data_IF_788417239270
#
_entry.id   IF_788417239270
#
_cell.length_a   1.000
_cell.length_b   1.000
_cell.length_c   1.000
_cell.angle_alpha   90.00
_cell.angle_beta   90.00
_cell.angle_gamma   90.00
#
_symmetry.space_group_name_H-M   'P 1'
#
loop_
_entity.id
_entity.type
_entity.pdbx_description
1 polymer ?
#
# COMPACT_ATOMS: atom_id res chain seq x y z
N UNK A 1 17.73 0.91 3.40
CA UNK A 1 16.58 1.05 2.67
C UNK A 1 17.56 1.42 1.21
N UNK A 2 17.82 2.35 1.03
CA UNK A 2 18.47 3.19 -0.24
C UNK A 2 19.21 2.12 -1.24
N UNK A 3 19.94 1.50 -0.87
CA UNK A 3 20.62 0.08 -1.65
C UNK A 3 19.89 -0.60 -1.93
N UNK A 4 18.71 -0.71 -1.83
CA UNK A 4 17.22 -1.59 -2.05
C UNK A 4 16.89 -1.36 -3.02
N UNK A 5 16.30 0.31 -2.64
CA UNK A 5 15.19 0.96 -3.57
C UNK A 5 15.24 2.65 -3.62
N UNK A 6 14.94 2.77 -4.93
CA UNK A 6 14.99 4.17 -4.96
C UNK A 6 13.70 4.58 -4.40
N UNK A 7 13.60 5.86 -3.87
CA UNK A 7 12.57 5.82 -2.82
C UNK A 7 12.50 7.59 -2.91
N UNK A 8 11.23 7.72 -3.55
CA UNK A 8 10.68 8.69 -4.30
C UNK A 8 9.65 9.19 -3.59
N UNK A 9 8.52 10.28 -4.25
CA UNK A 9 7.29 10.64 -4.04
C UNK A 9 7.12 11.74 -5.09
N UNK A 10 5.66 12.20 -5.93
CA UNK A 10 5.24 12.74 -6.28
C UNK A 10 5.85 14.41 -6.21
N UNK A 11 5.73 14.86 -7.90
CA UNK A 11 5.15 16.59 -7.56
C UNK A 11 3.73 16.82 -6.82
N UNK A 12 3.84 17.62 -5.93
CA UNK A 12 2.53 18.26 -5.37
C UNK A 12 1.69 18.75 -7.05
N UNK A 13 0.80 18.24 -6.83
CA UNK A 13 -0.31 19.49 -7.39
C UNK A 13 -1.19 20.40 -6.87
N UNK A 14 -1.47 21.17 -7.58
CA UNK A 14 -2.96 21.71 -7.04
C UNK A 14 -3.83 21.45 -7.14
N UNK A 15 -4.83 21.63 -6.14
CA UNK A 15 -6.60 21.49 -6.19
C UNK A 15 -7.03 22.32 -7.68
N UNK A 16 -6.25 23.20 -8.45
CA UNK A 16 -7.00 23.56 -9.85
C UNK A 16 -6.42 22.45 -10.74
N UNK A 17 -5.52 21.61 -10.79
CA UNK A 17 -4.85 20.61 -12.04
C UNK A 17 -6.04 19.56 -11.58
N UNK A 18 -6.81 19.34 -10.22
CA UNK A 18 -7.58 18.07 -10.12
C UNK A 18 -8.82 17.76 -11.22
N UNK A 19 -9.45 16.89 -11.72
CA UNK A 19 -10.10 16.60 -12.11
C UNK A 19 -11.06 15.57 -11.51
N UNK A 20 -12.54 15.59 -11.83
CA UNK A 20 -13.57 14.56 -11.33
C UNK A 20 -13.81 13.55 -12.37
N UNK A 21 -12.94 13.46 -13.50
CA UNK A 21 -13.21 12.58 -14.62
C UNK A 21 -12.23 12.93 -15.09
N UNK A 22 -11.12 11.57 -15.90
CA UNK A 22 -10.59 11.65 -16.51
C UNK A 22 -9.93 9.91 -16.64
N UNK A 23 -8.53 9.56 -17.03
CA UNK A 23 -8.27 8.31 -17.64
C UNK A 23 -6.91 7.50 -16.46
N UNK A 24 -6.74 8.87 -15.55
CA UNK A 24 -5.35 8.80 -14.49
C UNK A 24 -6.37 9.21 -13.59
N UNK A 25 -6.30 8.06 -12.42
CA UNK A 25 -6.79 8.74 -11.09
C UNK A 25 -5.71 9.25 -10.54
N UNK A 26 -6.03 9.96 -9.72
CA UNK A 26 -5.28 10.92 -8.95
C UNK A 26 -5.25 9.97 -7.34
N UNK A 27 -4.79 9.31 -6.86
CA UNK A 27 -5.07 8.34 -5.51
C UNK A 27 -4.00 9.24 -4.07
N UNK A 28 -4.90 9.62 -3.20
CA UNK A 28 -4.36 9.90 -1.72
C UNK A 28 -4.69 8.90 -0.68
N UNK A 29 -4.16 9.44 0.54
CA UNK A 29 -3.96 8.19 1.40
C UNK A 29 -5.12 7.54 1.75
N UNK A 30 -6.44 8.03 1.67
CA UNK A 30 -7.64 7.30 1.90
C UNK A 30 -7.57 6.54 0.81
N UNK A 31 -7.46 6.45 -0.39
CA UNK A 31 -7.92 5.50 -1.76
C UNK A 31 -6.27 4.53 -1.49
N UNK A 32 -5.09 5.13 -1.42
CA UNK A 32 -4.48 4.06 -1.30
C UNK A 32 -4.65 3.05 -0.13
N UNK A 33 -5.54 3.40 1.39
CA UNK A 33 -5.69 2.60 2.23
C UNK A 33 -7.00 1.00 1.84
N UNK A 34 -7.40 1.89 1.02
CA UNK A 34 -8.85 1.12 0.27
C UNK A 34 -7.71 -0.05 -0.59
N UNK A 35 -6.78 0.27 -1.18
CA UNK A 35 -6.00 -0.60 -2.54
C UNK A 35 -5.32 -1.61 -1.62
N UNK A 36 -4.70 -0.89 -0.32
CA UNK A 36 -4.26 -1.71 0.60
C UNK A 36 -4.91 -2.91 1.15
N UNK A 37 -6.27 -2.69 2.23
CA UNK A 37 -7.40 -3.36 2.13
C UNK A 37 -7.87 -4.35 1.28
N UNK A 38 -7.42 -4.25 -0.11
CA UNK A 38 -7.98 -5.05 -1.44
C UNK A 38 -9.78 -4.42 -1.63
N UNK A 39 -9.76 -3.19 -1.26
CA UNK A 39 -10.80 -2.70 -1.59
C UNK A 39 -11.46 -2.10 -2.53
N UNK A 40 -12.32 -2.20 -3.49
CA UNK A 40 -12.90 -1.45 -4.37
C UNK A 40 -12.73 0.13 -4.35
N UNK A 41 -11.50 0.26 -5.07
CA UNK A 41 -10.95 1.89 -5.34
C UNK A 41 -12.37 3.05 -5.79
N UNK A 42 -13.27 3.68 -5.15
CA UNK A 42 -13.96 4.73 -4.88
C UNK A 42 -12.96 6.33 -5.46
N UNK A 43 -12.57 5.76 -6.58
CA UNK A 43 -11.84 7.29 -6.60
C UNK A 43 -12.31 8.58 -7.12
N UNK A 44 -12.11 9.27 -6.48
CA UNK A 44 -12.93 10.98 -6.77
C UNK A 44 -12.21 11.86 -8.12
N UNK A 45 -10.89 11.79 -7.55
CA UNK A 45 -10.28 12.50 -8.46
C UNK A 45 -9.14 12.29 -9.44
N UNK A 46 -8.73 12.82 -10.64
CA UNK A 46 -8.17 12.33 -11.91
C UNK A 46 -6.79 13.55 -11.68
N UNK A 47 -5.91 13.14 -12.55
CA UNK A 47 -5.21 14.00 -13.34
C UNK A 47 -5.31 13.83 -14.64
N UNK A 48 -4.98 15.12 -15.65
CA UNK A 48 -4.98 14.96 -17.11
C UNK A 48 -4.14 14.11 -17.83
N UNK A 49 -4.03 13.54 -18.54
CA UNK A 49 -2.91 12.83 -19.69
C UNK A 49 -1.78 13.84 -19.69
N UNK A 50 -2.23 14.40 -20.44
CA UNK A 50 -0.94 15.24 -20.71
C UNK A 50 0.02 15.71 -19.33
N UNK A 51 -1.08 15.88 -18.36
CA UNK A 51 -0.28 16.23 -16.85
C UNK A 51 0.77 15.19 -16.75
N UNK A 52 0.14 13.87 -16.54
CA UNK A 52 1.20 12.67 -16.28
C UNK A 52 1.73 12.31 -17.26
N UNK A 53 1.78 12.64 -18.59
CA UNK A 53 2.74 12.67 -19.74
C UNK A 53 3.86 13.52 -19.90
N UNK A 54 4.03 14.56 -19.07
CA UNK A 54 4.66 15.69 -18.56
C UNK A 54 5.60 15.27 -17.36
N UNK A 55 5.40 14.55 -16.93
CA UNK A 55 5.82 14.11 -15.50
C UNK A 55 7.15 12.93 -15.79
N UNK A 56 7.95 12.93 -14.84
CA UNK A 56 9.65 12.36 -14.65
C UNK A 56 9.21 11.15 -14.88
N UNK A 57 9.70 10.00 -15.36
CA UNK A 57 9.94 8.09 -14.84
C UNK A 57 9.82 8.01 -13.29
N UNK A 58 10.58 8.58 -12.89
CA UNK A 58 10.67 8.22 -11.59
C UNK A 58 9.59 8.20 -10.61
N UNK A 59 8.59 9.46 -11.24
CA UNK A 59 7.29 9.85 -10.48
C UNK A 59 6.22 8.80 -11.17
N UNK A 60 6.41 7.97 -12.25
CA UNK A 60 5.35 7.22 -12.59
C UNK A 60 5.25 5.81 -12.09
N UNK A 61 4.73 5.05 -11.53
CA UNK A 61 4.21 3.92 -11.35
C UNK A 61 4.38 3.27 -12.11
N UNK A 62 5.24 2.06 -11.93
CA UNK A 62 5.51 0.80 -13.13
C UNK A 62 4.94 -0.57 -12.04
N UNK A 63 4.79 -1.53 -12.79
CA UNK A 63 4.83 -3.44 -11.96
C UNK A 63 5.36 -2.99 -11.27
N UNK A 64 5.32 -4.22 -10.18
CA UNK A 64 6.25 -4.33 -9.25
C UNK A 64 7.05 -2.98 -8.28
N UNK A 65 6.30 -1.68 -8.39
CA UNK A 65 6.62 -0.62 -7.62
C UNK A 65 5.86 -1.14 -6.34
N UNK A 66 6.60 -0.46 -5.13
CA UNK A 66 5.67 -0.12 -4.06
C UNK A 66 5.38 0.78 -3.35
N UNK A 67 4.14 1.28 -3.41
CA UNK A 67 3.77 2.22 -2.34
C UNK A 67 3.26 2.54 -1.14
N UNK A 68 3.35 3.36 -0.64
CA UNK A 68 3.57 3.60 0.98
C UNK A 68 3.06 4.99 1.50
N UNK A 69 2.15 4.60 2.68
CA UNK A 69 1.29 5.75 3.54
C UNK A 69 2.68 6.16 4.10
N UNK A 70 2.72 7.97 4.08
CA UNK A 70 3.42 8.38 4.33
C UNK A 70 2.77 9.40 5.74
N UNK A 71 1.43 9.45 5.71
CA UNK A 71 0.64 10.54 6.65
C UNK A 71 -0.40 9.78 7.42
N UNK A 72 -0.96 10.07 8.13
CA UNK A 72 -2.60 9.78 8.70
C UNK A 72 -2.17 7.80 9.44
N UNK A 73 -2.43 6.98 8.10
CA UNK A 73 -2.31 5.78 8.62
C UNK A 73 -0.85 5.20 7.39
N UNK A 74 0.16 5.77 8.63
CA UNK A 74 1.82 5.44 8.04
C UNK A 74 2.11 3.88 7.72
N UNK A 75 2.39 3.30 7.01
CA UNK A 75 3.24 2.23 6.58
C UNK A 75 2.08 1.57 6.17
N UNK A 76 0.86 1.70 6.05
CA UNK A 76 -0.05 0.93 5.03
C UNK A 76 1.10 0.70 3.35
N UNK A 77 0.84 -0.47 2.95
CA UNK A 77 1.74 -0.57 1.51
C UNK A 77 0.70 -0.68 0.37
N UNK A 78 1.35 -0.60 -1.04
CA UNK A 78 0.37 -1.19 -2.07
C UNK A 78 1.20 -1.96 -3.28
N UNK A 79 1.25 -3.06 -3.44
CA UNK A 79 2.17 -3.49 -4.41
C UNK A 79 1.21 -2.98 -6.16
N UNK A 80 2.05 -2.21 -7.09
CA UNK A 80 1.86 -2.05 -8.38
C UNK A 80 1.54 -3.22 -9.10
N UNK A 81 -0.05 -3.51 -9.41
CA UNK A 81 0.20 -4.70 -10.80
C UNK A 81 0.38 -4.13 -12.04
N UNK A 82 0.29 -5.26 -12.53
CA UNK A 82 0.56 -4.94 -13.81
C UNK A 82 -0.61 -4.46 -14.93
N UNK A 83 -0.20 -3.44 -15.83
CA UNK A 83 -2.03 -2.58 -16.10
C UNK A 83 -2.63 -1.43 -15.37
N UNK A 84 -1.90 -1.24 -14.10
CA UNK A 84 -2.26 -0.42 -13.44
C UNK A 84 -1.39 1.07 -13.26
N UNK A 85 -2.37 2.15 -13.86
CA UNK A 85 -1.68 3.56 -14.23
C UNK A 85 -2.14 4.68 -13.13
N UNK A 86 -1.56 5.52 -12.66
CA UNK A 86 -2.30 6.85 -11.63
C UNK A 86 -1.30 7.41 -11.39
N UNK A 87 -1.43 8.57 -10.50
CA UNK A 87 -0.66 9.50 -10.25
C UNK A 87 -1.09 9.43 -8.46
N UNK A 88 -0.17 9.88 -7.40
CA UNK A 88 -0.13 9.80 -6.28
C UNK A 88 -0.31 10.88 -5.46
N UNK A 89 -0.60 11.52 -4.42
CA UNK A 89 -0.34 12.68 -3.52
C UNK A 89 0.90 12.70 -3.01
N UNK A 90 1.75 13.82 -3.34
CA UNK A 90 3.31 14.40 -2.57
C UNK A 90 3.24 14.16 -1.22
N UNK A 91 4.35 14.10 -0.88
CA UNK A 91 4.79 14.00 0.42
C UNK A 91 3.51 12.89 1.27
N UNK A 92 2.12 12.36 0.83
CA UNK A 92 1.63 11.56 1.77
C UNK A 92 1.60 10.48 1.52
N UNK A 93 2.20 10.10 0.01
CA UNK A 93 2.40 8.70 -0.37
C UNK A 93 4.28 8.65 -0.68
N UNK A 94 4.63 7.71 -0.45
CA UNK A 94 6.26 7.44 -1.00
C UNK A 94 6.26 5.74 -1.87
N UNK A 95 7.18 6.32 -2.62
CA UNK A 95 7.40 5.17 -3.93
C UNK A 95 8.34 4.60 -3.65
N UNK A 96 8.53 3.13 -3.68
CA UNK A 96 9.44 2.31 -3.63
C UNK A 96 9.85 1.77 -4.89
N UNK A 97 11.00 1.97 -5.47
CA UNK A 97 11.04 1.07 -6.32
C UNK A 97 12.44 0.49 -6.19
N UNK A 98 12.42 -0.76 -6.89
CA UNK A 98 13.28 -2.15 -6.51
C UNK A 98 14.31 -1.40 -6.94
N UNK A 99 15.90 -1.43 -6.57
CA UNK A 99 17.15 -1.32 -7.29
C UNK A 99 17.95 -3.00 -7.60
N UNK A 100 17.47 -3.34 -6.85
CA UNK A 100 17.88 -5.16 -6.49
C UNK A 100 16.79 -6.17 -6.63
N UNK A 101 17.03 -7.57 -6.69
CA UNK A 101 15.68 -8.57 -6.63
C UNK A 101 15.39 -8.75 -5.32
N UNK A 102 14.08 -8.52 -5.31
CA UNK A 102 13.25 -8.37 -3.54
C UNK A 102 12.40 -8.92 -4.04
N UNK A 103 11.50 -9.90 -2.69
CA UNK A 103 9.84 -10.62 -3.04
C UNK A 103 9.36 -9.11 -2.36
N UNK A 104 8.25 -8.73 -2.98
CA UNK A 104 7.15 -7.90 -2.50
C UNK A 104 6.65 -7.76 -1.26
N UNK A 105 6.35 -9.25 -1.24
CA UNK A 105 5.23 -9.37 -0.39
C UNK A 105 6.07 -9.82 1.18
N UNK A 106 7.69 -10.18 0.93
CA UNK A 106 8.34 -10.13 1.89
C UNK A 106 8.87 -9.08 2.42
N UNK A 107 9.32 -7.81 1.49
CA UNK A 107 9.21 -6.87 1.84
C UNK A 107 8.40 -5.93 2.53
N UNK A 108 6.85 -6.22 1.80
CA UNK A 108 5.62 -5.39 2.84
C UNK A 108 5.40 -5.82 4.00
N UNK A 109 5.46 -7.26 3.94
CA UNK A 109 5.37 -7.56 5.58
C UNK A 109 6.23 -7.08 6.41
N UNK A 110 7.32 -7.17 6.35
CA UNK A 110 8.54 -6.81 6.80
C UNK A 110 8.19 -5.11 7.12
N UNK A 111 7.57 -4.07 6.76
CA UNK A 111 7.33 -3.07 7.13
C UNK A 111 6.00 -2.99 8.06
N UNK A 112 5.21 -3.95 8.60
CA UNK A 112 4.43 -4.10 9.34
C UNK A 112 4.95 -4.43 11.24
N UNK A 113 6.37 -5.02 10.82
CA UNK A 113 6.72 -5.38 11.65
C UNK A 113 7.04 -4.52 12.60
N UNK A 114 6.92 -4.34 14.20
CA UNK A 114 7.01 -3.71 15.72
C UNK A 114 8.36 -3.10 15.85
N UNK A 115 9.50 -3.75 14.86
CA UNK A 115 10.82 -3.31 14.77
C UNK A 115 11.32 -2.07 13.67
N UNK A 116 9.82 -2.46 12.43
CA UNK A 116 10.36 -1.43 11.37
C UNK A 116 9.37 -0.33 11.85
N UNK A 117 8.19 -0.46 12.94
CA UNK A 117 7.66 0.67 13.55
C UNK A 117 8.63 1.65 14.67
N UNK A 118 9.08 0.91 15.29
CA UNK A 118 10.09 1.50 15.89
C UNK A 118 11.24 2.28 15.15
N UNK A 119 11.62 1.66 13.93
CA UNK A 119 12.68 2.67 13.21
C UNK A 119 11.79 4.06 12.63
N UNK A 120 10.35 3.48 12.25
CA UNK A 120 9.58 4.40 11.45
C UNK A 120 9.27 5.65 12.69
N UNK A 121 9.09 5.47 13.82
CA UNK A 121 8.36 6.49 14.67
C UNK A 121 9.30 6.91 15.78
N UNK A 122 11.09 6.38 15.52
CA UNK A 122 11.87 7.31 16.36
C UNK A 122 12.38 6.19 17.37
N UNK A 123 11.64 5.61 17.83
CA UNK A 123 12.36 4.95 19.06
C UNK A 123 10.83 4.10 20.25
N UNK A 124 11.17 3.14 20.83
CA UNK A 124 10.06 2.62 22.04
C UNK A 124 9.18 3.68 22.30
N UNK A 125 8.06 3.57 22.14
CA UNK A 125 6.68 4.54 23.06
C UNK A 125 6.04 5.85 22.18
N UNK A 126 6.93 6.14 21.00
CA UNK A 126 6.15 6.55 20.19
C UNK A 126 5.14 6.75 19.81
N UNK A 127 3.86 7.17 20.22
CA UNK A 127 2.00 6.78 19.41
C UNK A 127 1.86 7.54 18.61
N UNK A 128 2.59 8.71 18.01
CA UNK A 128 2.53 9.31 16.99
C UNK A 128 3.30 9.70 16.02
N UNK A 129 3.67 9.39 14.86
CA UNK A 129 4.12 9.70 13.58
C UNK A 129 3.25 11.07 12.88
N UNK A 130 4.12 12.24 12.91
CA UNK A 130 3.13 13.36 12.16
C UNK A 130 3.41 12.97 10.35
N UNK A 131 4.68 12.37 10.09
CA UNK A 131 4.94 11.92 8.79
C UNK A 131 6.11 11.11 8.49
N UNK A 132 6.00 10.13 7.73
CA UNK A 132 7.27 9.04 7.00
C UNK A 132 8.14 9.65 6.10
N UNK A 133 8.77 10.79 6.45
CA UNK A 133 10.10 11.30 5.73
C UNK A 133 10.95 9.98 4.51
N UNK A 134 11.49 10.53 3.30
CA UNK A 134 11.60 9.65 2.04
C UNK A 134 13.32 9.86 3.14
N UNK A 135 13.82 10.62 4.20
CA UNK A 135 15.25 10.80 4.50
C UNK A 135 15.25 9.53 5.42
N UNK A 136 14.17 9.22 6.25
CA UNK A 136 13.83 8.65 7.25
C UNK A 136 13.66 7.14 6.64
N UNK A 137 12.80 6.95 5.90
CA UNK A 137 12.68 5.73 4.74
C UNK A 137 13.68 5.31 4.24
N UNK A 138 15.13 6.26 3.49
CA UNK A 138 16.58 5.59 3.42
C UNK A 138 17.26 4.95 4.32
N UNK A 139 16.73 5.16 5.73
CA UNK A 139 17.50 4.77 6.65
C UNK A 139 16.99 3.96 7.05
N UNK A 140 15.89 3.33 7.16
CA UNK A 140 15.16 1.64 7.55
C UNK A 140 16.20 0.69 7.13
N UNK A 141 16.49 0.19 8.06
CA UNK A 141 16.85 -1.19 8.20
C UNK A 141 15.83 -2.58 8.29
N UNK A 142 16.15 -3.62 6.98
CA UNK A 142 15.14 -4.88 7.41
C UNK A 142 15.96 -5.66 6.73
N UNK A 143 16.18 -6.59 7.98
CA UNK A 143 17.02 -7.91 7.13
C UNK A 143 16.63 -8.44 5.70
N UNK A 144 17.31 -8.90 4.29
CA UNK A 144 17.47 -8.99 3.60
C UNK A 144 17.95 -10.71 3.03
N UNK A 145 17.39 -11.77 3.59
CA UNK A 145 17.86 -13.11 3.27
C UNK A 145 17.83 -13.52 1.92
N UNK A 146 18.87 -14.85 1.46
CA UNK A 146 18.40 -15.30 -0.02
C UNK A 146 17.38 -15.16 -0.79
N UNK A 147 17.00 -14.98 -1.74
CA UNK A 147 15.36 -15.48 -2.50
C UNK A 147 14.67 -15.90 -1.85
N UNK A 148 15.56 -17.50 -2.39
CA UNK A 148 14.72 -18.71 -1.84
C UNK A 148 13.75 -18.65 -0.75
N UNK A 149 14.54 -18.23 0.07
CA UNK A 149 13.88 -17.63 1.74
C UNK A 149 12.56 -17.31 1.67
N UNK A 150 12.75 -15.63 1.02
CA UNK A 150 11.91 -14.69 0.43
C UNK A 150 10.91 -15.16 0.11
N UNK A 151 10.81 -16.15 -1.11
CA UNK A 151 10.08 -16.91 -1.68
C UNK A 151 8.85 -17.63 -1.35
N UNK A 152 9.76 -18.70 -0.33
CA UNK A 152 9.19 -19.59 0.75
C UNK A 152 8.76 -18.70 2.11
N UNK A 153 8.96 -17.41 2.16
CA UNK A 153 8.08 -17.01 3.31
C UNK A 153 6.77 -16.13 2.65
N UNK A 154 6.65 -15.50 1.01
CA UNK A 154 5.66 -15.48 -0.21
C UNK A 154 4.37 -15.97 0.25
N UNK A 155 5.10 -17.42 -0.15
CA UNK A 155 4.07 -18.74 -0.36
C UNK A 155 3.14 -19.43 1.18
N UNK A 156 3.60 -18.96 1.89
CA UNK A 156 3.35 -19.07 3.54
C UNK A 156 2.30 -18.16 3.39
N UNK A 157 2.96 -17.01 3.92
CA UNK A 157 2.10 -15.76 3.53
C UNK A 157 0.49 -15.64 2.50
N UNK A 158 0.83 -15.98 1.19
CA UNK A 158 -0.29 -16.20 0.40
C UNK A 158 -1.37 -16.99 0.82
N UNK A 159 -0.32 -18.43 1.39
CA UNK A 159 -1.79 -19.06 1.75
C UNK A 159 -2.17 -19.34 3.28
N UNK A 160 -1.67 -18.33 3.96
CA UNK A 160 -1.74 -17.84 5.26
C UNK A 160 -3.46 -16.62 5.49
N UNK A 161 -3.09 -15.45 4.32
CA UNK A 161 -4.22 -15.07 3.82
C UNK A 161 -5.34 -15.73 3.17
N UNK A 162 -5.18 -16.90 2.28
CA UNK A 162 -6.15 -17.00 1.40
C UNK A 162 -6.92 -18.15 2.85
N UNK A 163 -6.34 -19.06 3.17
CA UNK A 163 -7.10 -19.66 4.17
C UNK A 163 -7.97 -18.29 5.39
N UNK A 164 -7.36 -17.00 5.75
CA UNK A 164 -8.22 -15.90 6.56
C UNK A 164 -9.31 -15.86 5.74
N UNK A 165 -9.42 -15.33 4.42
CA UNK A 165 -10.40 -15.21 3.54
C UNK A 165 -11.51 -15.81 3.82
N UNK A 166 -11.44 -17.63 3.52
CA UNK A 166 -12.18 -18.44 3.53
C UNK A 166 -13.00 -18.79 4.72
N UNK A 167 -12.26 -18.35 5.73
CA UNK A 167 -12.73 -18.33 7.42
C UNK A 167 -13.83 -16.94 7.56
N UNK A 168 -13.46 -15.82 7.06
CA UNK A 168 -14.65 -14.41 6.61
C UNK A 168 -15.40 -15.09 6.18
N UNK A 169 -15.34 -15.78 4.98
CA UNK A 169 -16.28 -16.30 4.26
C UNK A 169 -17.41 -16.78 4.87
N UNK A 170 -17.14 -18.19 5.51
CA UNK A 170 -18.02 -18.53 6.42
C UNK A 170 -18.21 -18.41 7.93
N UNK A 171 -17.64 -17.42 8.00
CA UNK A 171 -18.30 -16.97 9.35
C UNK A 171 -19.46 -15.86 8.85
N UNK A 172 -19.80 -14.91 7.58
CA UNK A 172 -20.20 -14.44 6.83
C UNK A 172 -21.43 -15.11 6.78
N UNK A 173 -21.26 -16.09 6.04
CA UNK A 173 -22.31 -17.35 5.82
C UNK A 173 -23.29 -17.67 6.85
N UNK A 174 -22.23 -17.96 8.41
CA UNK A 174 -23.08 -18.52 9.55
C UNK A 174 -24.36 -17.79 9.83
N UNK A 175 -23.52 -16.28 9.69
CA UNK A 175 -24.44 -15.19 10.14
C UNK A 175 -25.18 -14.79 9.20
N UNK A 176 -25.47 -15.15 8.36
CA UNK A 176 -26.76 -15.40 7.80
C UNK A 176 -27.79 -16.04 7.50
N UNK A 177 -27.33 -17.28 7.53
CA UNK A 177 -28.10 -18.49 8.04
C UNK A 177 -28.82 -18.27 9.83
N UNK A 178 -28.16 -18.07 10.29
CA UNK A 178 -28.33 -17.55 11.91
C UNK A 178 -29.69 -16.08 12.04
N UNK A 179 -29.46 -15.00 11.46
CA UNK A 179 -30.56 -13.94 10.80
C UNK A 179 -31.79 -14.24 9.87
N UNK A 180 -31.83 -15.42 9.12
CA UNK A 180 -32.79 -16.39 8.04
C UNK A 180 -33.43 -17.15 9.53
N UNK A 181 -32.87 -18.16 10.21
CA UNK A 181 -33.29 -18.94 11.00
C UNK A 181 -34.37 -17.98 12.21
N UNK A 182 -33.98 -17.04 12.46
CA UNK A 182 -34.03 -16.23 14.04
C UNK A 182 -36.03 -15.68 13.23
N UNK A 183 -35.31 -14.77 11.96
CA UNK A 183 -36.33 -14.78 11.24
C UNK A 183 -37.69 -15.30 11.09
N UNK A 184 -37.33 -16.50 10.59
CA UNK A 184 -38.51 -17.59 10.40
C UNK A 184 -39.08 -17.87 11.86
N UNK A 185 -38.28 -17.55 12.75
CA UNK A 185 -39.00 -18.52 13.85
C UNK A 185 -39.47 -17.25 14.98
N UNK A 186 -39.56 -15.97 14.76
CA UNK A 186 -39.88 -15.00 15.91
C UNK A 186 -40.56 -13.74 15.06
N UNK A 187 -41.02 -14.62 13.56
CA UNK A 187 -41.76 -13.88 12.99
C UNK A 187 -43.25 -14.41 13.12
#
# INVERSE_FOLDING_TARGET
MENAFSITSSRRILKSEWRTEGNIPFIRVRDMVQLANKEPLTNEFYVSDEFYASRPEDEKVIPGDIIVSATSTIGKTYVIKPGERFYFKDADVLLFRKKISINEVFFTYGLTMPTMWDQISGGLGATTVAHFLISKACKLKQPLPPMALQEQFAAISEQSDKSKFEIEQAITSIDKLYRSIIAENLG
#
